data_IF_445429052726
#
_entry.id   IF_445429052726
#
_cell.length_a   1.000
_cell.length_b   1.000
_cell.length_c   1.000
_cell.angle_alpha   90.00
_cell.angle_beta   90.00
_cell.angle_gamma   90.00
#
_symmetry.space_group_name_H-M   'P 1'
#
loop_
_entity.id
_entity.type
_entity.pdbx_description
1 polymer ?
#
# COMPACT_ATOMS: atom_id res chain seq x y z
N UNK A 1 2.52 -23.45 -4.80
CA UNK A 1 3.69 -22.74 -4.52
C UNK A 1 3.68 -22.36 -3.27
N UNK A 2 4.73 -21.90 -2.89
CA UNK A 2 5.08 -20.95 -1.71
C UNK A 2 4.67 -19.39 -1.66
N UNK A 3 3.95 -18.89 -1.41
CA UNK A 3 3.79 -17.63 -1.32
C UNK A 3 5.17 -17.10 -0.57
N UNK A 4 6.00 -15.91 -1.27
CA UNK A 4 7.07 -15.36 -0.71
C UNK A 4 6.06 -14.06 0.53
N UNK A 5 6.36 -14.23 1.51
CA UNK A 5 5.88 -13.19 2.69
C UNK A 5 7.10 -12.35 2.60
N UNK A 6 6.86 -10.94 2.98
CA UNK A 6 7.43 -10.28 4.20
C UNK A 6 7.46 -10.82 5.35
N UNK A 7 8.76 -10.81 6.41
CA UNK A 7 8.43 -11.16 7.86
C UNK A 7 8.67 -9.57 8.87
N UNK A 8 7.51 -9.53 8.91
CA UNK A 8 7.52 -8.18 10.24
C UNK A 8 7.62 -8.16 11.67
N UNK A 9 7.52 -10.03 12.06
CA UNK A 9 7.76 -10.03 13.77
C UNK A 9 8.91 -9.63 14.56
N UNK A 10 9.48 -9.19 13.60
CA UNK A 10 11.15 -8.37 14.71
C UNK A 10 10.70 -6.65 14.71
N UNK A 11 9.49 -6.37 14.18
CA UNK A 11 9.26 -5.04 14.48
C UNK A 11 8.13 -5.15 15.65
N UNK A 12 8.60 -3.94 16.38
CA UNK A 12 7.71 -3.48 17.59
C UNK A 12 7.08 -2.51 17.37
N UNK A 13 5.75 -2.44 18.44
CA UNK A 13 4.73 -1.65 18.34
C UNK A 13 5.10 -0.37 18.84
N UNK A 14 4.79 0.61 18.52
CA UNK A 14 5.06 1.94 19.42
C UNK A 14 4.09 1.95 20.42
N UNK A 15 3.81 2.81 21.38
CA UNK A 15 2.84 2.62 22.68
C UNK A 15 1.89 3.49 22.35
N UNK A 16 1.22 3.93 20.73
CA UNK A 16 -0.07 3.83 20.23
C UNK A 16 -0.70 2.62 19.51
N UNK A 17 0.23 1.86 19.38
CA UNK A 17 -0.26 0.24 18.77
C UNK A 17 0.64 0.25 17.31
N UNK A 18 0.90 1.41 16.90
CA UNK A 18 1.46 1.40 15.37
C UNK A 18 3.07 0.64 15.11
N UNK A 19 3.27 1.11 14.51
CA UNK A 19 4.81 0.70 13.43
C UNK A 19 5.31 2.17 13.24
N UNK A 20 6.57 2.09 13.72
CA UNK A 20 7.09 3.41 13.43
C UNK A 20 7.86 3.21 11.85
N UNK A 21 7.55 4.31 10.83
CA UNK A 21 8.06 4.81 9.12
C UNK A 21 8.74 4.13 8.95
N UNK A 22 10.08 4.73 10.05
CA UNK A 22 11.31 4.65 9.89
C UNK A 22 11.99 3.03 10.54
N UNK A 23 11.22 2.25 10.94
CA UNK A 23 11.60 0.71 11.68
C UNK A 23 11.09 0.24 10.28
N UNK A 24 9.78 0.15 10.02
CA UNK A 24 9.20 -0.35 8.62
C UNK A 24 9.92 -0.31 7.49
N UNK A 25 10.86 0.62 7.37
CA UNK A 25 11.57 1.07 5.83
C UNK A 25 12.81 0.43 6.10
N UNK A 26 13.65 0.14 7.57
CA UNK A 26 14.50 -0.14 7.82
C UNK A 26 14.23 -1.79 7.47
N UNK A 27 13.10 -1.88 8.38
CA UNK A 27 12.95 -3.82 7.91
C UNK A 27 12.94 -4.48 6.65
N UNK A 28 11.99 -3.15 5.74
CA UNK A 28 11.93 -3.46 4.41
C UNK A 28 12.68 -3.81 3.16
N UNK A 29 13.50 -2.64 3.80
CA UNK A 29 15.26 -2.91 3.31
C UNK A 29 16.37 -3.85 3.72
N UNK A 30 16.33 -4.32 4.70
CA UNK A 30 16.47 -6.09 4.71
C UNK A 30 15.91 -6.88 3.85
N UNK A 31 14.79 -6.87 3.63
CA UNK A 31 14.22 -7.62 2.82
C UNK A 31 13.53 -7.33 1.47
N UNK A 32 14.97 -6.25 0.97
CA UNK A 32 14.39 -5.83 -0.22
C UNK A 32 14.74 -6.84 -1.58
N UNK A 33 15.50 -8.15 -1.34
CA UNK A 33 15.65 -9.18 -2.43
C UNK A 33 14.17 -9.80 -2.78
N UNK A 34 13.49 -9.54 -1.35
CA UNK A 34 11.52 -10.19 -1.67
C UNK A 34 10.80 -9.52 -2.93
N UNK A 35 11.32 -8.40 -2.30
CA UNK A 35 9.77 -7.45 -3.35
C UNK A 35 9.72 -7.59 -5.28
N UNK A 36 10.93 -7.66 -5.56
CA UNK A 36 10.82 -8.14 -7.02
C UNK A 36 10.01 -10.04 -6.92
N UNK A 37 9.81 -10.48 -6.62
CA UNK A 37 9.62 -11.75 -6.24
C UNK A 37 8.12 -11.73 -6.27
N UNK A 38 7.34 -10.84 -5.14
CA UNK A 38 6.20 -10.59 -4.83
C UNK A 38 5.15 -9.92 -6.10
N UNK A 39 5.97 -8.70 -6.30
CA UNK A 39 5.85 -8.27 -7.23
C UNK A 39 5.39 -9.00 -9.04
N UNK A 40 6.31 -9.88 -9.14
CA UNK A 40 6.34 -10.93 -10.20
C UNK A 40 5.10 -11.80 -9.75
N UNK A 41 4.70 -12.05 -8.98
CA UNK A 41 3.32 -13.27 -8.18
C UNK A 41 2.36 -12.18 -8.43
N UNK A 42 2.34 -11.03 -8.05
CA UNK A 42 1.09 -9.75 -7.95
C UNK A 42 0.49 -10.20 -9.49
N UNK A 43 1.49 -9.46 -10.33
CA UNK A 43 1.39 -9.50 -11.92
C UNK A 43 0.78 -10.76 -12.72
N UNK A 44 1.32 -12.07 -12.11
CA UNK A 44 0.55 -13.30 -12.40
C UNK A 44 -0.56 -13.39 -12.11
N UNK A 45 -1.34 -13.24 -10.68
CA UNK A 45 -2.20 -13.28 -10.47
C UNK A 45 -2.88 -12.22 -10.83
N UNK A 46 -2.86 -11.40 -11.25
CA UNK A 46 -3.43 -9.94 -11.84
C UNK A 46 -4.13 -10.54 -13.42
N UNK A 47 -3.31 -10.85 -13.93
CA UNK A 47 -3.73 -11.58 -15.70
C UNK A 47 -5.34 -11.51 -16.07
N UNK A 48 -5.72 -12.26 -14.92
CA UNK A 48 -7.72 -12.90 -14.77
C UNK A 48 -8.22 -11.52 -13.89
N UNK A 49 -7.76 -10.19 -13.42
CA UNK A 49 -8.17 -9.36 -12.98
C UNK A 49 -8.68 -8.31 -13.34
N UNK A 50 -9.17 -7.93 -13.48
CA UNK A 50 -10.18 -6.22 -13.80
C UNK A 50 -9.36 -5.63 -13.32
N UNK A 51 -8.85 -5.08 -11.57
CA UNK A 51 -7.29 -4.51 -11.44
C UNK A 51 -7.33 -4.81 -9.87
N UNK A 52 -5.92 -4.21 -9.88
CA UNK A 52 -5.37 -4.57 -8.42
C UNK A 52 -4.86 -3.35 -7.60
N UNK A 53 -5.21 -3.83 -6.06
CA UNK A 53 -4.62 -2.56 -5.46
C UNK A 53 -4.24 -3.46 -4.23
N UNK A 54 -3.00 -2.72 -4.53
CA UNK A 54 -1.57 -2.82 -3.54
C UNK A 54 -1.63 -1.78 -2.39
N UNK A 55 -1.37 -2.24 -1.16
CA UNK A 55 -1.42 -1.34 -0.27
C UNK A 55 0.35 -1.82 0.28
N UNK A 56 0.97 -0.48 -0.01
CA UNK A 56 2.50 -0.43 0.75
C UNK A 56 2.53 0.31 1.99
N UNK A 57 3.88 -0.20 3.20
CA UNK A 57 3.57 0.13 4.01
C UNK A 57 4.06 1.48 4.41
N UNK A 58 4.62 1.86 3.52
CA UNK A 58 5.43 3.56 3.42
C UNK A 58 5.36 4.03 2.05
N UNK A 59 5.60 4.98 1.74
CA UNK A 59 6.02 5.89 0.46
C UNK A 59 6.70 5.55 -0.33
N UNK A 60 7.84 5.59 0.55
CA UNK A 60 9.46 4.90 -0.40
C UNK A 60 9.29 3.30 -0.47
N UNK A 61 8.26 2.62 -0.02
CA UNK A 61 7.81 0.93 -0.16
C UNK A 61 7.27 1.35 -1.48
N UNK A 62 6.06 1.50 -1.34
CA UNK A 62 4.66 2.24 -2.80
C UNK A 62 5.32 2.73 -4.43
N UNK A 63 6.75 3.89 -3.74
CA UNK A 63 7.37 4.09 -5.42
C UNK A 63 8.21 2.45 -5.62
N UNK A 64 8.95 2.18 -4.58
CA UNK A 64 9.23 0.98 -5.22
C UNK A 64 8.55 -0.33 -5.56
N UNK A 65 7.37 -0.50 -5.55
CA UNK A 65 6.55 -1.29 -5.63
C UNK A 65 5.94 -0.85 -7.53
N UNK A 66 5.71 0.53 -7.38
CA UNK A 66 5.30 0.96 -8.66
C UNK A 66 6.55 0.80 -9.85
N UNK A 67 7.61 1.35 -9.14
CA UNK A 67 8.91 0.90 -10.34
C UNK A 67 8.38 -0.54 -10.54
N UNK A 68 8.36 -1.42 -9.86
CA UNK A 68 8.95 -2.95 -10.77
C UNK A 68 7.51 -3.41 -11.28
N UNK A 69 6.18 -2.53 -11.15
CA UNK A 69 4.77 -2.89 -12.11
C UNK A 69 5.45 -2.79 -13.71
N UNK A 70 3.99 -3.10 -14.52
CA UNK A 70 4.06 -3.10 -16.07
C UNK A 70 4.17 -1.33 -15.97
N UNK A 71 4.93 -0.42 -17.29
CA UNK A 71 4.75 1.12 -17.09
C UNK A 71 3.66 1.12 -17.77
N UNK A 72 2.93 2.84 -17.55
CA UNK A 72 1.74 2.51 -18.17
C UNK A 72 0.48 1.80 -17.34
N UNK A 73 0.64 0.44 -16.63
CA UNK A 73 -0.55 0.08 -16.42
C UNK A 73 -0.37 0.21 -14.34
N UNK A 74 0.05 0.82 -14.11
CA UNK A 74 0.25 1.02 -12.30
C UNK A 74 0.13 2.86 -12.33
N UNK A 75 -0.27 3.17 -11.06
CA UNK A 75 -0.36 4.72 -11.02
C UNK A 75 -0.45 4.14 -9.15
N UNK A 76 -0.23 5.72 -8.28
CA UNK A 76 0.81 6.10 -6.98
C UNK A 76 -0.50 6.61 -6.74
N UNK A 77 -0.78 6.33 -5.66
CA UNK A 77 -1.74 7.82 -4.62
C UNK A 77 -0.81 7.64 -3.15
N UNK A 78 -0.40 8.71 -3.21
CA UNK A 78 0.10 9.06 -1.61
C UNK A 78 -0.76 10.03 -0.45
N UNK A 79 0.02 10.17 0.62
CA UNK A 79 -0.88 11.56 1.28
C UNK A 79 -0.75 12.54 0.76
N UNK A 80 0.26 13.08 0.19
CA UNK A 80 0.77 14.52 -0.83
C UNK A 80 -0.05 14.38 -2.09
N UNK A 81 -0.47 13.43 -2.97
CA UNK A 81 -1.12 13.44 -4.16
C UNK A 81 -2.24 14.48 -4.16
N UNK A 82 -2.29 15.72 -4.77
CA UNK A 82 -2.98 16.72 -4.78
C UNK A 82 -4.23 16.05 -5.40
N UNK A 83 -5.59 16.61 -4.67
CA UNK A 83 -7.19 15.90 -4.81
C UNK A 83 -7.74 15.75 -6.00
N UNK A 84 -7.31 16.50 -6.87
CA UNK A 84 -7.44 16.22 -8.03
C UNK A 84 -6.97 14.99 -9.28
N UNK A 85 -5.80 14.89 -8.76
CA UNK A 85 -4.45 14.10 -9.16
C UNK A 85 -5.39 12.67 -8.88
N UNK A 86 -5.39 12.88 -7.27
CA UNK A 86 -5.73 11.15 -6.45
C UNK A 86 -7.56 11.35 -7.44
N UNK A 87 -8.18 11.95 -7.55
CA UNK A 87 -9.17 11.78 -8.03
C UNK A 87 -9.76 11.25 -9.38
N UNK A 88 -8.91 11.75 -10.63
CA UNK A 88 -7.77 11.25 -11.57
C UNK A 88 -7.93 9.84 -11.86
N UNK A 89 -7.29 9.69 -10.79
CA UNK A 89 -6.18 7.95 -10.72
C UNK A 89 -7.66 7.02 -10.35
N UNK A 90 -8.23 7.81 -9.38
CA UNK A 90 -9.66 7.05 -8.92
C UNK A 90 -10.36 6.17 -9.89
N UNK A 91 -10.96 7.44 -10.86
CA UNK A 91 -11.53 7.27 -11.97
C UNK A 91 -11.06 6.78 -13.47
N UNK A 92 -9.78 6.80 -13.36
CA UNK A 92 -9.08 6.07 -14.13
C UNK A 92 -8.67 4.51 -13.84
N UNK A 93 -8.70 4.37 -12.64
CA UNK A 93 -8.87 2.63 -11.85
C UNK A 93 -10.31 2.16 -12.16
N UNK A 94 -11.60 2.51 -12.07
CA UNK A 94 -12.48 2.30 -11.84
C UNK A 94 -12.91 2.02 -13.00
N UNK A 95 -12.50 2.70 -14.28
CA UNK A 95 -12.78 2.88 -15.98
C UNK A 95 -12.17 1.42 -16.52
N UNK A 96 -10.71 1.39 -16.01
CA UNK A 96 -9.93 0.74 -16.88
C UNK A 96 -9.32 -0.66 -15.85
N UNK A 97 -9.75 -0.87 -14.67
CA UNK A 97 -8.98 -1.70 -13.42
C UNK A 97 -7.41 -1.74 -13.72
N UNK A 98 -7.22 -0.22 -13.45
CA UNK A 98 -5.35 0.24 -13.59
C UNK A 98 -4.35 -0.88 -12.03
N UNK A 99 -3.81 -1.25 -11.58
CA UNK A 99 -3.19 -1.58 -10.82
C UNK A 99 -2.73 -0.70 -9.65
N UNK A 100 -3.81 -0.02 -8.62
CA UNK A 100 -3.14 1.15 -7.75
C UNK A 100 -2.30 0.49 -6.29
N UNK A 101 -1.31 1.48 -6.21
CA UNK A 101 -0.71 1.33 -5.14
C UNK A 101 -1.08 2.25 -3.76
N UNK A 102 -0.95 2.04 -2.65
CA UNK A 102 -1.76 3.46 -1.72
C UNK A 102 -1.30 3.00 -0.07
N UNK A 103 -1.48 4.24 0.52
CA UNK A 103 -0.94 4.07 1.84
C UNK A 103 -1.89 4.05 2.96
N UNK A 104 -2.18 3.59 3.95
CA UNK A 104 -2.88 3.37 4.95
C UNK A 104 -2.62 4.60 5.99
N UNK A 105 -2.63 5.69 5.97
CA UNK A 105 -2.81 6.44 7.09
C UNK A 105 -3.37 5.76 8.35
N UNK A 106 -2.77 5.89 9.52
CA UNK A 106 -3.00 5.58 10.65
C UNK A 106 -4.14 6.13 11.13
N UNK A 107 -5.10 5.45 11.87
CA UNK A 107 -7.00 5.56 11.87
C UNK A 107 -6.87 6.81 12.81
N UNK A 108 -7.53 7.61 12.36
CA UNK A 108 -8.01 9.12 12.88
C UNK A 108 -9.09 9.03 14.15
N UNK A 109 -8.26 8.70 15.34
CA UNK A 109 -9.33 8.55 16.12
C UNK A 109 -10.56 9.38 16.27
N UNK A 110 -11.02 9.43 15.79
CA UNK A 110 -12.24 10.36 16.23
C UNK A 110 -12.79 9.98 17.42
N UNK A 111 -13.12 10.37 18.44
CA UNK A 111 -13.46 10.01 20.31
C UNK A 111 -15.29 10.42 19.68
N UNK A 112 -15.99 8.79 19.72
CA UNK A 112 -17.19 9.02 19.47
C UNK A 112 -18.17 8.97 20.64
N UNK A 113 -18.59 10.81 20.25
CA UNK A 113 -19.35 11.18 21.17
C UNK A 113 -20.65 10.66 21.62
N UNK A 114 -20.52 10.20 22.96
CA UNK A 114 -22.34 9.05 23.18
C UNK A 114 -23.68 9.59 23.12
N UNK A 115 -23.94 9.80 22.46
CA UNK A 115 -25.61 9.91 22.30
C UNK A 115 -26.30 9.95 24.00
N UNK A 116 -26.14 11.08 23.99
CA UNK A 116 -26.99 11.00 25.58
C UNK A 116 -28.78 11.42 24.97
N UNK A 117 -29.85 10.02 25.27
CA UNK A 117 -31.24 9.64 25.16
C UNK A 117 -31.49 10.53 26.29
N UNK A 118 -32.53 11.17 26.76
CA UNK A 118 -33.46 11.93 27.79
C UNK A 118 -34.48 12.29 26.51
#
# INVERSE_FOLDING_TARGET
MPVVQYDFSRLQAQSNGLFSEADLNHELKKQQRITPHIVSQIVEFAENRKGVMIFAATVEHAREVTGLLPVGQAALITGETPGPERDRIIEAFKAAGVSLSGERRGADHRPSTPRTST
#
